data_IF_727971887983
#
_entry.id   IF_727971887983
#
_cell.length_a   1.000
_cell.length_b   1.000
_cell.length_c   1.000
_cell.angle_alpha   90.00
_cell.angle_beta   90.00
_cell.angle_gamma   90.00
#
_symmetry.space_group_name_H-M   'P 1'
#
loop_
_entity.id
_entity.type
_entity.pdbx_description
1 polymer ?
#
# COMPACT_ATOMS: atom_id res chain seq x y z
N UNK A 1 18.91 0.16 47.82
CA UNK A 1 20.50 0.47 47.00
C UNK A 1 20.15 1.02 46.04
N UNK A 2 20.67 1.74 45.10
CA UNK A 2 20.46 2.34 43.82
C UNK A 2 20.85 1.10 42.81
N UNK A 3 19.55 0.93 41.93
CA UNK A 3 19.81 -0.36 40.84
C UNK A 3 20.84 0.59 39.98
N UNK A 4 22.01 -0.12 39.53
CA UNK A 4 22.85 0.07 38.57
C UNK A 4 22.19 0.17 37.51
N UNK A 5 22.79 1.83 36.97
CA UNK A 5 21.93 1.91 35.54
C UNK A 5 22.75 0.97 34.43
N UNK A 6 21.80 0.59 33.52
CA UNK A 6 22.65 -0.43 32.22
C UNK A 6 22.48 0.82 31.19
N UNK A 7 23.70 0.96 30.78
CA UNK A 7 23.49 1.54 29.67
C UNK A 7 22.98 2.89 29.22
N UNK A 8 23.31 3.06 27.61
CA UNK A 8 22.67 4.81 27.37
C UNK A 8 22.25 4.44 26.09
N UNK A 9 21.15 5.46 26.11
CA UNK A 9 20.06 5.18 24.35
C UNK A 9 21.19 6.39 23.95
N UNK A 10 20.93 6.63 22.73
CA UNK A 10 21.51 7.78 21.87
C UNK A 10 20.19 8.85 21.18
N UNK A 11 20.34 9.89 21.30
CA UNK A 11 19.05 10.53 20.78
C UNK A 11 18.33 10.28 19.20
N UNK A 12 17.30 10.19 19.05
CA UNK A 12 16.86 9.69 17.96
C UNK A 12 17.21 10.98 16.87
N UNK A 13 17.59 10.05 15.48
CA UNK A 13 17.91 10.52 14.46
C UNK A 13 17.43 10.09 12.84
N UNK A 14 16.39 11.26 12.50
CA UNK A 14 15.63 11.09 11.63
C UNK A 14 16.50 10.59 10.77
N UNK A 15 17.69 10.75 10.34
CA UNK A 15 18.24 10.59 8.68
C UNK A 15 18.88 8.77 8.97
N UNK A 16 18.86 8.25 9.87
CA UNK A 16 19.95 6.99 10.52
C UNK A 16 18.60 6.44 11.12
N UNK A 17 17.79 6.09 11.45
CA UNK A 17 16.86 5.39 12.09
C UNK A 17 15.71 5.46 12.00
N UNK A 18 14.86 4.59 12.43
CA UNK A 18 13.15 4.88 11.84
C UNK A 18 12.88 5.14 13.57
N UNK A 19 11.60 5.86 13.36
CA UNK A 19 11.29 6.32 14.73
C UNK A 19 9.88 4.92 15.46
N UNK A 20 9.68 4.06 14.35
CA UNK A 20 9.25 2.54 15.43
C UNK A 20 10.94 1.93 15.93
N UNK A 21 11.68 1.80 15.45
CA UNK A 21 12.61 1.38 15.83
C UNK A 21 13.65 1.86 17.17
N UNK A 22 13.54 3.35 16.87
CA UNK A 22 13.91 4.20 18.00
C UNK A 22 13.17 4.15 19.29
N UNK A 23 11.64 3.88 19.47
CA UNK A 23 10.81 3.69 20.32
C UNK A 23 10.93 2.12 21.18
N UNK A 24 11.64 1.42 19.90
CA UNK A 24 11.46 0.20 20.85
C UNK A 24 12.74 -0.03 21.64
N UNK A 25 13.88 0.75 20.88
CA UNK A 25 15.13 0.58 21.74
C UNK A 25 15.27 1.22 23.08
N UNK A 26 13.94 2.33 23.12
CA UNK A 26 14.20 3.14 24.05
C UNK A 26 13.36 2.24 24.63
N UNK A 27 11.76 1.33 24.64
CA UNK A 27 11.66 0.74 25.48
C UNK A 27 12.22 -0.26 26.24
N UNK A 28 12.94 -0.96 25.55
CA UNK A 28 14.02 -2.06 25.87
C UNK A 28 15.14 -1.48 26.77
N UNK A 29 15.09 -0.16 26.81
CA UNK A 29 16.11 0.60 27.97
C UNK A 29 15.32 0.88 28.60
N UNK A 30 13.65 1.16 29.07
CA UNK A 30 13.26 1.35 30.56
C UNK A 30 13.34 -0.37 31.10
N UNK A 31 13.13 -1.25 30.19
CA UNK A 31 12.86 -2.78 30.77
C UNK A 31 14.06 -2.81 31.30
N UNK A 32 14.97 -3.17 30.88
CA UNK A 32 16.91 -2.86 31.40
C UNK A 32 16.83 -2.41 32.81
N UNK A 33 16.43 -1.10 32.59
CA UNK A 33 17.00 -0.52 34.09
C UNK A 33 15.35 -0.39 35.13
N UNK A 34 14.48 -1.26 35.26
CA UNK A 34 13.42 -1.57 36.04
C UNK A 34 12.59 0.02 35.98
N UNK A 35 12.23 0.83 34.98
CA UNK A 35 11.90 2.11 34.95
C UNK A 35 10.69 1.86 34.46
N UNK A 36 9.61 1.75 35.80
CA UNK A 36 7.94 1.46 35.38
C UNK A 36 7.07 2.60 35.66
N UNK A 37 7.83 4.01 36.35
CA UNK A 37 7.08 5.26 36.27
C UNK A 37 7.06 6.00 34.47
N UNK A 38 5.93 6.33 34.51
CA UNK A 38 5.25 6.68 33.01
C UNK A 38 5.63 8.16 33.46
N UNK A 39 5.55 8.71 34.19
CA UNK A 39 6.60 9.95 34.30
C UNK A 39 7.95 10.15 34.47
N UNK A 40 8.59 9.07 34.69
CA UNK A 40 10.41 9.01 34.51
C UNK A 40 10.64 8.58 33.21
N UNK A 41 9.46 7.63 32.64
CA UNK A 41 9.68 7.27 31.01
C UNK A 41 9.40 8.26 30.03
N UNK A 42 8.35 9.46 30.40
CA UNK A 42 8.17 10.85 29.71
C UNK A 42 9.40 11.17 29.77
N UNK A 43 9.93 11.74 30.85
CA UNK A 43 10.75 12.37 31.09
C UNK A 43 12.61 12.34 30.12
N UNK A 44 12.51 10.93 30.42
CA UNK A 44 14.11 10.34 29.62
C UNK A 44 13.35 10.71 28.17
N UNK A 45 12.20 10.16 27.48
CA UNK A 45 11.84 10.03 26.26
C UNK A 45 11.72 11.64 25.85
N UNK A 46 11.68 12.52 26.55
CA UNK A 46 11.45 14.45 26.25
C UNK A 46 12.92 15.11 26.24
N UNK A 47 13.92 14.40 26.94
CA UNK A 47 15.55 14.56 27.26
C UNK A 47 16.13 13.72 26.16
N UNK A 48 16.05 12.85 26.01
CA UNK A 48 16.38 12.24 24.81
C UNK A 48 16.38 11.99 23.54
N UNK A 49 14.88 12.75 22.68
CA UNK A 49 14.50 12.66 21.70
C UNK A 49 15.17 13.41 20.68
N UNK A 50 15.99 14.19 21.26
CA UNK A 50 17.09 15.43 20.46
C UNK A 50 15.77 16.10 20.21
N UNK A 51 16.71 17.34 19.74
CA UNK A 51 16.28 18.91 19.71
C UNK A 51 15.06 19.37 18.10
N UNK A 52 15.40 18.22 17.30
CA UNK A 52 14.36 18.32 16.15
C UNK A 52 13.30 17.80 16.66
N UNK A 53 13.32 16.59 16.99
CA UNK A 53 11.74 16.05 17.30
C UNK A 53 11.32 16.49 18.52
N UNK A 54 11.95 16.41 19.84
CA UNK A 54 11.38 17.62 20.86
C UNK A 54 10.24 18.78 19.92
N UNK A 55 10.83 19.46 19.78
CA UNK A 55 10.25 20.64 18.93
C UNK A 55 8.93 20.45 18.12
N UNK A 56 9.51 19.02 17.33
CA UNK A 56 7.98 18.45 16.82
C UNK A 56 6.88 17.70 17.72
N UNK A 57 7.34 17.42 18.98
CA UNK A 57 6.74 17.28 19.96
C UNK A 57 5.59 18.71 20.76
N UNK A 58 6.58 19.34 20.65
CA UNK A 58 6.23 20.72 21.25
C UNK A 58 4.97 21.35 20.40
N UNK A 59 5.46 21.24 19.28
CA UNK A 59 4.26 21.73 18.64
C UNK A 59 3.02 21.09 18.27
N UNK A 60 3.13 19.63 18.04
CA UNK A 60 2.25 18.75 18.34
C UNK A 60 1.27 18.99 19.66
N UNK A 61 1.74 19.04 20.36
CA UNK A 61 1.21 19.41 21.55
C UNK A 61 0.12 20.06 22.33
N UNK A 62 0.01 20.85 21.20
CA UNK A 62 -0.46 22.21 21.56
C UNK A 62 -2.17 22.31 21.61
N UNK A 63 -3.17 23.06 22.44
CA UNK A 63 -2.81 24.10 23.22
C UNK A 63 -1.79 23.38 24.85
N UNK A 64 -1.90 22.31 24.49
CA UNK A 64 -1.33 21.67 26.27
C UNK A 64 0.30 21.07 25.52
N UNK A 65 0.85 21.37 27.58
CA UNK A 65 2.46 20.69 27.24
C UNK A 65 2.50 19.18 27.22
N UNK A 66 3.85 19.13 25.98
CA UNK A 66 4.45 17.15 26.25
C UNK A 66 4.22 16.88 27.04
N UNK A 67 3.76 17.31 28.58
CA UNK A 67 4.14 16.80 30.36
C UNK A 67 2.38 16.36 30.15
N UNK A 68 1.59 16.94 29.70
CA UNK A 68 0.15 16.61 29.84
C UNK A 68 -0.27 15.25 28.95
N UNK A 69 0.31 14.53 28.37
CA UNK A 69 0.02 13.38 27.50
C UNK A 69 0.92 12.32 28.59
N UNK A 70 0.24 11.33 28.01
CA UNK A 70 1.03 9.89 28.30
C UNK A 70 2.59 9.80 27.32
N UNK A 71 3.13 8.99 28.01
CA UNK A 71 4.64 8.59 26.80
C UNK A 71 3.91 7.35 25.45
N UNK A 72 2.84 6.83 26.08
CA UNK A 72 2.23 6.11 24.60
C UNK A 72 1.59 7.19 23.70
N UNK A 73 0.85 8.16 23.99
CA UNK A 73 0.59 9.56 23.19
C UNK A 73 1.22 10.03 22.56
N UNK A 74 2.84 10.43 23.05
CA UNK A 74 3.82 10.89 22.52
C UNK A 74 4.11 10.22 21.40
N UNK A 75 4.23 9.04 21.54
CA UNK A 75 5.26 8.22 20.92
C UNK A 75 3.97 8.09 19.21
N UNK A 76 2.99 8.05 19.66
CA UNK A 76 1.98 8.01 18.65
C UNK A 76 1.92 8.93 17.83
N UNK A 77 1.60 10.09 18.64
CA UNK A 77 1.88 11.86 17.90
C UNK A 77 2.61 11.53 17.19
N UNK A 78 4.22 11.42 17.52
CA UNK A 78 5.29 11.46 16.68
C UNK A 78 5.39 10.13 15.66
N UNK A 79 5.04 9.26 15.88
CA UNK A 79 4.87 8.22 14.67
C UNK A 79 4.21 8.50 13.52
N UNK A 80 3.01 9.37 14.15
CA UNK A 80 1.61 9.28 13.15
C UNK A 80 2.26 11.06 12.02
N UNK A 81 3.71 11.44 12.74
CA UNK A 81 3.69 12.66 12.27
C UNK A 81 4.62 11.90 11.05
N UNK A 82 5.78 10.87 11.03
CA UNK A 82 6.77 10.57 10.57
C UNK A 82 5.67 9.08 9.36
N UNK A 83 5.09 8.82 9.90
CA UNK A 83 4.09 7.65 9.33
C UNK A 83 2.52 8.02 9.01
N UNK A 84 2.02 8.87 8.93
CA UNK A 84 0.76 9.21 8.22
C UNK A 84 0.31 8.10 8.05
N UNK A 85 -0.91 7.71 8.43
CA UNK A 85 -1.66 7.04 7.64
C UNK A 85 -2.07 7.37 6.45
N UNK A 86 -2.10 6.30 5.79
CA UNK A 86 -2.65 6.83 3.74
C UNK A 86 -3.99 7.65 4.00
N UNK A 87 -3.90 8.93 3.81
CA UNK A 87 -5.36 9.58 3.46
C UNK A 87 -6.42 8.41 2.97
N UNK A 88 -7.57 8.30 3.39
CA UNK A 88 -9.04 7.46 2.70
C UNK A 88 -8.68 8.42 1.66
N UNK A 89 -8.44 9.86 1.81
CA UNK A 89 -9.14 10.36 0.41
C UNK A 89 -8.21 10.13 -0.53
N UNK A 90 -6.96 10.44 0.13
CA UNK A 90 -6.47 10.53 -1.44
C UNK A 90 -6.14 8.86 -1.65
N UNK A 91 -6.10 7.99 -1.14
CA UNK A 91 -6.01 6.49 -1.58
C UNK A 91 -7.17 6.23 -2.29
N UNK A 92 -8.37 6.60 -2.19
CA UNK A 92 -9.89 7.14 -3.18
C UNK A 92 -9.36 7.74 -4.65
N UNK A 93 -8.67 8.62 -4.29
CA UNK A 93 -8.56 9.48 -5.33
C UNK A 93 -7.08 8.88 -6.35
N UNK A 94 -6.11 7.81 -5.48
CA UNK A 94 -5.21 6.80 -6.64
C UNK A 94 -6.59 5.91 -7.06
N UNK A 95 -7.29 5.01 -6.64
CA UNK A 95 -7.70 4.23 -6.64
C UNK A 95 -8.87 4.57 -7.99
N UNK A 96 -9.80 5.52 -7.67
CA UNK A 96 -10.45 6.29 -8.84
C UNK A 96 -9.83 6.52 -9.89
N UNK A 97 -8.67 7.10 -9.91
CA UNK A 97 -7.39 7.55 -11.10
C UNK A 97 -6.69 6.18 -11.37
N UNK A 98 -6.94 4.88 -11.08
CA UNK A 98 -6.07 3.41 -11.56
C UNK A 98 -6.47 2.98 -12.53
N UNK A 99 -6.00 2.97 -13.78
CA UNK A 99 -6.05 2.57 -14.96
C UNK A 99 -5.35 1.37 -15.77
N UNK A 100 -5.45 0.42 -15.54
CA UNK A 100 -4.58 -0.43 -16.16
C UNK A 100 -3.81 -0.07 -17.03
N UNK A 101 -2.27 -0.83 -16.88
CA UNK A 101 -1.01 -0.41 -17.23
C UNK A 101 -0.88 -0.89 -18.70
N UNK A 102 0.01 -0.32 -19.84
CA UNK A 102 0.15 -1.00 -21.16
C UNK A 102 0.92 -2.87 -20.66
N UNK A 103 0.51 -3.68 -21.14
CA UNK A 103 1.07 -4.88 -20.76
C UNK A 103 0.65 -5.84 -19.04
N UNK A 104 -0.17 -4.80 -18.53
CA UNK A 104 -0.38 -4.97 -17.41
C UNK A 104 -1.68 -6.22 -17.75
N UNK A 105 -1.58 -7.75 -17.06
CA UNK A 105 -2.90 -8.16 -16.87
C UNK A 105 -4.02 -7.99 -16.16
N UNK A 106 -5.35 -8.76 -16.40
CA UNK A 106 -6.67 -7.84 -15.40
C UNK A 106 -6.53 -8.16 -14.04
N UNK A 107 -5.89 -9.80 -14.08
CA UNK A 107 -5.25 -10.25 -12.67
C UNK A 107 -4.87 -9.17 -12.23
N UNK A 108 -3.31 -8.46 -12.54
CA UNK A 108 -2.34 -8.00 -11.75
C UNK A 108 -3.10 -6.43 -11.46
N UNK A 109 -3.90 -6.13 -12.65
CA UNK A 109 -3.99 -4.85 -12.14
C UNK A 109 -5.65 -4.59 -11.41
N UNK A 110 -6.24 -5.55 -11.01
CA UNK A 110 -7.47 -6.19 -10.11
C UNK A 110 -6.88 -6.55 -8.70
N UNK A 111 -5.96 -7.05 -8.53
CA UNK A 111 -4.89 -6.94 -7.49
C UNK A 111 -4.13 -5.81 -7.11
N UNK A 112 -4.05 -5.17 -7.50
CA UNK A 112 -3.66 -3.48 -7.38
C UNK A 112 -4.79 -2.70 -6.74
N UNK A 113 -5.98 -2.67 -7.58
CA UNK A 113 -6.97 -2.22 -6.71
C UNK A 113 -7.43 -2.89 -5.60
N UNK A 114 -7.35 -3.73 -5.33
CA UNK A 114 -7.69 -4.78 -3.97
C UNK A 114 -6.80 -3.71 -3.32
N UNK A 115 -5.61 -3.52 -3.58
CA UNK A 115 -4.27 -3.34 -2.49
C UNK A 115 -4.45 -2.01 -2.12
N UNK A 116 -4.83 -0.88 -2.84
CA UNK A 116 -5.40 0.25 -2.80
C UNK A 116 -6.45 0.56 -2.02
N UNK A 117 -7.25 -0.09 -2.31
CA UNK A 117 -8.94 -0.37 -0.76
C UNK A 117 -8.71 -0.60 0.08
N UNK A 118 -7.46 -1.69 0.42
CA UNK A 118 -7.21 -1.33 1.82
C UNK A 118 -7.26 -0.44 2.84
N UNK A 119 -6.61 0.28 2.10
CA UNK A 119 -6.10 1.51 2.53
C UNK A 119 -7.14 2.77 2.63
N UNK A 120 -8.72 2.73 1.26
CA UNK A 120 -9.39 3.71 1.06
C UNK A 120 -10.94 3.41 2.20
N UNK A 121 -10.81 2.69 3.07
CA UNK A 121 -11.93 2.67 4.37
C UNK A 121 -13.29 2.55 3.81
N UNK A 122 -13.44 1.51 2.57
CA UNK A 122 -14.48 1.42 1.99
C UNK A 122 -15.61 0.55 2.84
N UNK A 123 -17.13 0.57 3.03
CA UNK A 123 -17.65 -0.24 3.71
C UNK A 123 -17.57 -1.44 3.37
N UNK A 124 -17.51 -2.58 3.93
CA UNK A 124 -17.41 -3.99 2.82
C UNK A 124 -18.37 -4.40 1.81
N UNK A 125 -19.47 -3.76 2.43
CA UNK A 125 -20.91 -4.15 1.45
C UNK A 125 -20.43 -3.41 -0.09
N UNK A 126 -19.67 -2.40 -0.11
CA UNK A 126 -19.90 -1.51 -1.34
C UNK A 126 -18.44 -1.86 -1.69
N UNK A 127 -17.23 -2.56 -1.25
CA UNK A 127 -16.51 -2.81 -1.74
C UNK A 127 -16.14 -3.50 -3.36
N UNK A 128 -17.20 -4.55 -3.66
CA UNK A 128 -17.19 -5.24 -4.63
C UNK A 128 -17.39 -4.30 -5.80
N UNK A 129 -18.51 -3.35 -5.47
CA UNK A 129 -19.06 -2.39 -5.83
C UNK A 129 -18.16 -1.13 -6.56
N UNK A 130 -17.25 -0.87 -5.91
CA UNK A 130 -16.47 0.37 -6.26
C UNK A 130 -15.42 -0.37 -7.18
N UNK A 131 -14.87 -1.68 -6.63
CA UNK A 131 -14.04 -1.95 -7.79
C UNK A 131 -14.65 -3.26 -9.07
N UNK A 132 -15.35 -2.94 -9.13
CA UNK A 132 -16.64 -3.36 -10.73
C UNK A 132 -16.75 -2.04 -11.23
N UNK A 133 -17.10 -1.04 -10.60
CA UNK A 133 -16.87 0.10 -11.20
C UNK A 133 -15.71 0.87 -11.93
N UNK A 134 -14.05 0.12 -11.10
CA UNK A 134 -13.32 0.74 -11.40
C UNK A 134 -12.35 -0.28 -12.31
N UNK A 135 -13.10 -1.55 -12.54
CA UNK A 135 -12.72 -2.67 -13.79
C UNK A 135 -13.55 -1.71 -15.30
N UNK A 136 -15.00 -1.24 -14.96
CA UNK A 136 -15.59 -0.88 -15.85
C UNK A 136 -14.90 0.45 -16.46
N UNK A 137 -14.52 1.03 -15.99
CA UNK A 137 -13.61 2.45 -16.72
C UNK A 137 -12.32 2.20 -16.80
N UNK A 138 -11.60 1.55 -15.93
CA UNK A 138 -10.06 1.61 -16.03
C UNK A 138 -9.58 0.30 -16.69
N UNK A 139 -10.11 -0.79 -17.31
CA UNK A 139 -9.58 -1.52 -18.51
C UNK A 139 -9.03 -1.02 -19.68
N UNK A 140 -7.80 -1.53 -20.28
CA UNK A 140 -7.89 -0.83 -21.41
C UNK A 140 -8.07 -1.36 -22.43
N UNK A 141 -8.71 -2.28 -22.81
CA UNK A 141 -9.77 -3.16 -23.47
C UNK A 141 -11.08 -2.57 -23.54
N UNK A 142 -11.39 -1.34 -24.79
CA UNK A 142 -12.53 -0.41 -24.42
C UNK A 142 -13.40 -1.23 -25.53
N UNK A 143 -13.35 -2.30 -26.43
CA UNK A 143 -14.47 -3.29 -26.64
C UNK A 143 -14.97 -3.81 -25.48
N UNK A 144 -14.54 -4.39 -24.59
CA UNK A 144 -14.59 -4.81 -22.94
C UNK A 144 -15.24 -3.62 -22.39
N UNK A 145 -15.16 -3.11 -22.23
CA UNK A 145 -15.41 -1.59 -21.12
C UNK A 145 -17.19 -1.76 -21.59
N UNK A 146 -17.38 -1.13 -23.38
CA UNK A 146 -18.55 -1.31 -24.08
C UNK A 146 -19.25 -2.34 -23.91
N UNK A 147 -18.68 -3.69 -23.56
CA UNK A 147 -19.70 -5.02 -23.24
C UNK A 147 -19.87 -4.57 -22.13
N UNK A 148 -19.10 -4.47 -20.95
CA UNK A 148 -20.06 -4.23 -19.35
C UNK A 148 -20.86 -3.26 -19.28
N UNK A 149 -20.71 -2.19 -20.06
CA UNK A 149 -21.77 -0.76 -19.91
C UNK A 149 -23.45 -1.31 -20.06
N UNK A 150 -22.90 -2.06 -21.45
CA UNK A 150 -24.48 -2.92 -21.75
C UNK A 150 -25.02 -3.27 -20.43
N UNK A 151 -24.32 -4.25 -19.76
CA UNK A 151 -25.12 -5.25 -18.53
C UNK A 151 -26.01 -4.65 -17.68
N UNK A 152 -27.09 -4.86 -17.88
CA UNK A 152 -28.30 -3.98 -16.64
C UNK A 152 -27.77 -4.38 -15.32
N UNK A 153 -27.56 -5.57 -15.31
CA UNK A 153 -27.49 -6.18 -13.69
C UNK A 153 -25.49 -6.61 -13.87
N UNK A 154 -25.05 -6.01 -13.84
CA UNK A 154 -23.07 -5.60 -13.79
C UNK A 154 -22.85 -6.04 -12.05
N UNK A 155 -22.55 -6.95 -11.82
CA UNK A 155 -21.63 -7.10 -10.76
C UNK A 155 -20.36 -7.57 -10.94
N UNK A 156 -19.17 -7.58 -9.82
CA UNK A 156 -18.20 -7.41 -9.48
C UNK A 156 -17.43 -9.20 -10.03
N UNK A 157 -18.20 -9.68 -10.30
CA UNK A 157 -17.59 -11.08 -10.84
C UNK A 157 -18.06 -11.19 -12.14
N UNK A 158 -19.37 -10.85 -12.39
CA UNK A 158 -19.32 -10.86 -14.00
C UNK A 158 -18.49 -9.89 -14.48
N UNK A 159 -17.93 -8.71 -14.33
CA UNK A 159 -17.31 -7.55 -14.67
C UNK A 159 -15.47 -8.58 -14.55
N UNK A 160 -15.06 -9.19 -13.67
CA UNK A 160 -14.15 -9.66 -13.23
C UNK A 160 -13.67 -10.98 -14.22
N UNK A 161 -14.62 -11.85 -14.88
CA UNK A 161 -14.71 -12.93 -15.54
C UNK A 161 -15.08 -12.77 -17.21
N UNK A 162 -15.43 -11.63 -16.97
CA UNK A 162 -15.93 -11.14 -18.39
C UNK A 162 -14.26 -10.54 -19.04
N UNK A 163 -13.81 -9.60 -18.55
CA UNK A 163 -12.17 -9.21 -18.03
C UNK A 163 -11.28 -10.01 -18.67
N UNK A 164 -11.43 -11.18 -17.89
CA UNK A 164 -10.60 -12.27 -17.86
C UNK A 164 -10.73 -12.98 -18.85
N UNK A 165 -11.78 -13.64 -19.30
CA UNK A 165 -12.28 -14.63 -20.75
C UNK A 165 -11.40 -13.98 -21.92
N UNK A 166 -11.99 -12.03 -21.62
CA UNK A 166 -11.53 -11.51 -23.45
C UNK A 166 -9.91 -11.54 -23.44
N UNK A 167 -9.62 -11.20 -22.28
CA UNK A 167 -7.92 -11.54 -22.08
C UNK A 167 -7.33 -12.77 -22.50
N UNK A 168 -7.70 -13.77 -22.30
CA UNK A 168 -7.32 -15.60 -22.33
C UNK A 168 -7.80 -15.18 -23.87
N UNK A 169 -9.10 -14.65 -24.88
CA UNK A 169 -9.38 -14.98 -26.24
C UNK A 169 -8.50 -13.92 -26.81
N UNK A 170 -8.07 -13.25 -26.58
CA UNK A 170 -7.25 -12.48 -26.93
C UNK A 170 -6.03 -12.74 -27.10
N UNK A 171 -5.57 -13.64 -25.99
CA UNK A 171 -4.26 -14.12 -26.39
C UNK A 171 -3.91 -15.47 -26.77
N UNK A 172 -5.09 -16.39 -26.77
CA UNK A 172 -5.18 -17.10 -27.92
C UNK A 172 -4.87 -17.38 -29.81
N UNK A 173 -6.51 -16.00 -29.67
CA UNK A 173 -6.36 -15.64 -31.15
C UNK A 173 -4.40 -14.85 -31.52
N UNK A 174 -3.72 -14.19 -30.75
CA UNK A 174 -2.25 -14.28 -31.53
C UNK A 174 -1.77 -15.42 -31.62
N UNK A 175 -1.90 -16.43 -30.76
CA UNK A 175 -1.18 -17.82 -30.94
C UNK A 175 -1.44 -18.34 -32.22
N UNK A 176 -2.62 -18.55 -32.52
CA UNK A 176 -3.68 -18.95 -33.78
C UNK A 176 -3.03 -18.46 -34.60
N UNK A 177 -2.92 -17.20 -34.78
CA UNK A 177 -2.19 -16.08 -35.73
C UNK A 177 -0.61 -16.16 -35.86
N UNK A 178 -0.35 -16.63 -35.14
CA UNK A 178 1.59 -16.43 -35.29
C UNK A 178 1.68 -17.76 -35.65
N UNK A 179 1.25 -18.82 -35.22
CA UNK A 179 1.90 -20.29 -36.01
C UNK A 179 1.02 -20.03 -37.60
N UNK A 180 0.40 -19.03 -38.58
CA UNK A 180 0.04 -19.25 -39.63
C UNK A 180 1.26 -18.99 -41.06
N UNK A 181 2.83 -18.38 -40.15
CA UNK A 181 3.97 -18.60 -41.11
C UNK A 181 5.06 -19.23 -41.31
N UNK A 182 4.23 -21.13 -40.83
CA UNK A 182 5.25 -21.97 -41.45
C UNK A 182 5.47 -21.85 -42.87
N UNK A 183 6.78 -22.06 -43.55
CA UNK A 183 7.24 -21.94 -44.96
C UNK A 183 6.33 -23.41 -45.22
N UNK A 184 5.95 -22.88 -46.72
CA UNK A 184 5.24 -24.16 -47.60
C UNK A 184 6.72 -25.24 -47.69
N UNK A 185 6.74 -26.38 -47.50
CA UNK A 185 7.73 -27.48 -47.87
C UNK A 185 8.25 -27.18 -49.17
N UNK A 186 9.55 -27.16 -49.94
CA UNK A 186 9.77 -27.24 -51.06
C UNK A 186 9.36 -28.57 -51.99
N UNK A 187 8.56 -28.12 -53.04
CA UNK A 187 7.79 -29.43 -53.74
C UNK A 187 9.42 -29.48 -54.54
N UNK A 188 9.85 -30.69 -54.16
CA UNK A 188 10.99 -30.96 -55.61
C UNK A 188 10.13 -31.25 -56.82
N UNK A 189 10.59 -30.39 -57.74
CA UNK A 189 9.79 -30.87 -59.27
C UNK A 189 11.01 -31.51 -59.48
N UNK A 190 11.09 -33.06 -59.83
CA UNK A 190 12.11 -33.75 -60.59
C UNK A 190 11.93 -33.42 -61.81
N UNK A 191 12.99 -33.14 -62.57
CA UNK A 191 12.83 -33.30 -64.13
C UNK A 191 13.45 -34.16 -64.53
N UNK A 192 12.27 -35.29 -65.02
CA UNK A 192 12.88 -36.56 -66.34
C UNK A 192 13.65 -35.57 -67.46
N UNK A 193 15.12 -36.64 -67.24
CA UNK A 193 15.50 -36.37 -68.36
C UNK A 193 15.21 -38.08 -68.86
#
# INVERSE_FOLDING_TARGET
MATPVHGFVSAFDLMREDWIEYAERLEHYFVANAIASEEVQRAILLTNVGPATYRLIKTLSLPRKPTDYSISDLVKMVKSHFHPKPSPIMKRLEFNTRSQQEGETVGVFVAALRSIAEHCEYPEDILNDMIRDRIVCGLRDEAVQRGLLKESKLTYQVALDTALAAEAAANDAKQLHGNTHRQPLPVHHMNSK
#
